data_IF_584596868368
#
_entry.id   IF_584596868368
#
_cell.length_a   1.000
_cell.length_b   1.000
_cell.length_c   1.000
_cell.angle_alpha   90.00
_cell.angle_beta   90.00
_cell.angle_gamma   90.00
#
_symmetry.space_group_name_H-M   'P 1'
#
loop_
_entity.id
_entity.type
_entity.pdbx_description
1 polymer ?
#
# COMPACT_ATOMS: atom_id res chain seq x y z
N UNK A 1 -4.94 45.15 -56.89
CA UNK A 1 -4.53 43.74 -56.94
C UNK A 1 -4.59 43.67 -55.06
N UNK A 2 -5.43 42.94 -54.71
CA UNK A 2 -5.64 42.86 -53.20
C UNK A 2 -5.36 40.96 -52.95
N UNK A 3 -3.93 40.18 -52.18
CA UNK A 3 -4.06 39.35 -52.11
C UNK A 3 -4.82 38.60 -50.46
N UNK A 4 -5.79 37.98 -50.64
CA UNK A 4 -5.73 37.71 -49.09
C UNK A 4 -5.09 36.31 -49.07
N UNK A 5 -4.51 36.31 -48.21
CA UNK A 5 -3.93 35.25 -47.64
C UNK A 5 -4.86 34.08 -45.77
N UNK A 6 -4.89 33.40 -46.83
CA UNK A 6 -6.02 32.23 -46.13
C UNK A 6 -4.90 31.34 -45.21
N UNK A 7 -4.93 31.99 -43.64
CA UNK A 7 -3.85 30.78 -43.06
C UNK A 7 -5.11 29.78 -42.49
N UNK A 8 -4.64 28.38 -43.10
CA UNK A 8 -4.98 27.24 -42.34
C UNK A 8 -4.73 26.84 -41.15
N UNK A 9 -5.48 27.23 -39.94
CA UNK A 9 -5.29 26.32 -38.67
C UNK A 9 -5.34 25.02 -38.71
N UNK A 10 -4.36 24.23 -38.49
CA UNK A 10 -4.07 22.84 -37.99
C UNK A 10 -4.55 22.92 -37.04
N UNK A 11 -5.83 22.48 -36.47
CA UNK A 11 -6.16 21.93 -35.22
C UNK A 11 -5.58 20.61 -34.76
N UNK A 12 -4.39 20.36 -34.07
CA UNK A 12 -4.19 19.49 -33.46
C UNK A 12 -5.27 18.45 -32.60
N UNK A 13 -5.88 17.47 -32.61
CA UNK A 13 -6.98 17.32 -31.78
C UNK A 13 -5.68 16.34 -31.40
N UNK A 14 -5.69 16.13 -30.01
CA UNK A 14 -4.67 14.96 -29.44
C UNK A 14 -5.85 14.13 -28.96
N UNK A 15 -6.01 13.12 -29.24
CA UNK A 15 -6.89 12.42 -28.72
C UNK A 15 -6.13 11.33 -27.71
N UNK A 16 -6.78 11.47 -26.18
CA UNK A 16 -6.60 10.85 -25.35
C UNK A 16 -5.79 9.83 -25.52
N UNK A 17 -4.93 9.44 -25.11
CA UNK A 17 -4.36 7.46 -25.36
C UNK A 17 -5.18 7.27 -24.45
N UNK A 18 -5.71 6.08 -25.35
CA UNK A 18 -6.84 4.80 -24.78
C UNK A 18 -5.48 4.29 -23.58
N UNK A 19 -5.72 4.13 -22.43
CA UNK A 19 -5.29 3.34 -22.08
C UNK A 19 -5.46 1.84 -22.37
N UNK A 20 -4.77 1.18 -23.19
CA UNK A 20 -5.25 0.14 -23.39
C UNK A 20 -5.07 -0.84 -21.90
N UNK A 21 -6.08 -1.69 -21.36
CA UNK A 21 -6.04 -2.58 -20.50
C UNK A 21 -4.81 -3.32 -20.44
N UNK A 22 -3.34 -3.37 -19.87
CA UNK A 22 -2.16 -3.99 -19.65
C UNK A 22 -2.66 -5.42 -19.17
N UNK A 23 -3.50 -6.47 -19.89
CA UNK A 23 -3.72 -7.62 -19.17
C UNK A 23 -2.90 -8.65 -19.94
N UNK A 24 -2.02 -9.34 -18.65
CA UNK A 24 -0.61 -10.97 -19.20
C UNK A 24 -1.72 -12.15 -19.46
N UNK A 25 -1.66 -12.40 -20.87
CA UNK A 25 -2.67 -13.19 -21.40
C UNK A 25 -1.82 -14.77 -20.84
N UNK A 26 -1.17 -15.22 -21.12
CA UNK A 26 -0.33 -16.21 -21.48
C UNK A 26 -0.10 -16.89 -20.15
N UNK A 27 -1.06 -16.85 -19.30
CA UNK A 27 -0.55 -17.06 -17.49
C UNK A 27 -1.54 -18.40 -17.51
N UNK A 28 -0.50 -19.42 -16.76
CA UNK A 28 -1.48 -20.86 -15.80
C UNK A 28 -2.33 -20.18 -15.29
N UNK A 29 -3.66 -20.58 -15.56
CA UNK A 29 -4.27 -20.15 -14.25
C UNK A 29 -5.14 -21.12 -12.82
N UNK A 30 -4.21 -22.30 -12.48
CA UNK A 30 -3.97 -22.66 -11.60
C UNK A 30 -3.17 -22.14 -10.63
N UNK A 31 -1.45 -21.88 -11.11
CA UNK A 31 -0.88 -21.40 -9.97
C UNK A 31 -1.17 -19.94 -9.63
N UNK A 32 -2.00 -18.98 -10.61
CA UNK A 32 -2.28 -17.61 -10.04
C UNK A 32 -3.53 -18.04 -9.68
N UNK A 33 -4.59 -18.60 -9.25
CA UNK A 33 -5.47 -18.75 -8.21
C UNK A 33 -4.96 -19.09 -7.01
N UNK A 34 -3.94 -19.94 -6.95
CA UNK A 34 -3.48 -20.30 -5.44
C UNK A 34 -2.42 -18.64 -4.65
N UNK A 35 -1.65 -17.94 -6.00
CA UNK A 35 -1.07 -16.76 -5.98
C UNK A 35 -2.01 -16.13 -4.98
N UNK A 36 -3.37 -15.94 -5.53
CA UNK A 36 -3.91 -14.51 -5.15
C UNK A 36 -4.65 -14.97 -3.99
N UNK A 37 -4.91 -16.43 -3.61
CA UNK A 37 -5.96 -16.84 -2.21
C UNK A 37 -4.52 -16.42 -1.64
N UNK A 38 -3.29 -16.39 -1.62
CA UNK A 38 -2.07 -16.06 -0.77
C UNK A 38 -2.17 -14.43 -0.24
N UNK A 39 -2.45 -13.97 -1.65
CA UNK A 39 -2.52 -12.48 -1.28
C UNK A 39 -3.49 -12.35 -0.92
N UNK A 40 -4.81 -12.32 -0.88
CA UNK A 40 -6.16 -12.18 -0.03
C UNK A 40 -5.19 -12.43 1.52
N UNK A 41 -5.40 -13.43 1.74
CA UNK A 41 -4.98 -13.79 3.35
C UNK A 41 -3.78 -12.74 3.59
N UNK A 42 -2.68 -12.49 2.77
CA UNK A 42 -1.71 -11.32 3.46
C UNK A 42 -2.10 -10.28 3.43
N UNK A 43 -2.90 -9.35 2.61
CA UNK A 43 -4.02 -8.42 2.86
C UNK A 43 -4.90 -8.58 4.33
N UNK A 44 -5.42 -9.65 4.26
CA UNK A 44 -6.21 -10.14 5.61
C UNK A 44 -5.16 -9.68 6.84
N UNK A 45 -4.39 -10.37 6.94
CA UNK A 45 -2.78 -10.47 7.75
C UNK A 45 -2.46 -9.11 7.71
N UNK A 46 -2.42 -8.31 6.89
CA UNK A 46 -1.87 -6.77 7.34
C UNK A 46 -2.78 -5.66 8.05
N UNK A 47 -3.77 -6.43 7.93
CA UNK A 47 -5.14 -5.49 8.51
C UNK A 47 -6.22 -4.71 7.43
N UNK A 48 -6.03 -4.87 6.49
CA UNK A 48 -6.16 -4.09 5.47
C UNK A 48 -6.71 -5.14 3.67
N UNK A 49 -7.92 -6.06 4.45
CA UNK A 49 -8.66 -6.52 3.07
C UNK A 49 -9.08 -6.71 1.95
N UNK A 50 -9.77 -7.18 0.99
CA UNK A 50 -10.33 -6.71 -0.02
C UNK A 50 -11.44 -6.11 0.50
N UNK A 51 -11.86 -4.94 -0.13
CA UNK A 51 -13.56 -4.26 0.48
C UNK A 51 -14.54 -5.34 -0.39
N UNK A 52 -15.41 -5.84 0.35
CA UNK A 52 -16.43 -6.69 0.62
C UNK A 52 -16.99 -7.05 -0.93
N UNK A 53 -17.19 -5.84 -1.79
CA UNK A 53 -17.99 -6.39 -3.24
C UNK A 53 -16.35 -6.52 -4.20
N UNK A 54 -15.21 -6.62 -3.29
CA UNK A 54 -13.85 -7.30 -4.89
C UNK A 54 -13.59 -8.15 -4.21
N UNK A 55 -14.07 -8.92 -2.98
CA UNK A 55 -14.21 -10.35 -2.12
C UNK A 55 -14.96 -11.14 -2.44
N UNK A 56 -16.56 -10.69 -2.43
CA UNK A 56 -18.07 -11.06 -3.51
C UNK A 56 -17.41 -11.53 -5.01
N UNK A 57 -17.02 -10.59 -5.71
CA UNK A 57 -16.84 -10.75 -6.99
C UNK A 57 -15.36 -11.69 -7.66
N UNK A 58 -14.52 -11.80 -6.31
CA UNK A 58 -13.55 -12.55 -6.84
C UNK A 58 -13.65 -14.21 -6.35
N UNK A 59 -14.58 -14.38 -5.61
CA UNK A 59 -15.33 -15.81 -5.45
C UNK A 59 -16.20 -16.14 -6.23
N UNK A 60 -16.86 -15.01 -7.03
CA UNK A 60 -17.43 -15.41 -8.25
C UNK A 60 -16.34 -15.93 -9.52
N UNK A 61 -15.58 -15.00 -9.13
CA UNK A 61 -14.29 -15.61 -10.47
C UNK A 61 -13.97 -16.52 -10.66
N UNK A 62 -13.55 -17.24 -8.73
CA UNK A 62 -13.27 -18.74 -8.73
C UNK A 62 -14.49 -19.69 -9.26
N UNK A 63 -15.18 -19.68 -9.39
CA UNK A 63 -16.09 -20.71 -9.93
C UNK A 63 -16.16 -20.49 -11.30
N UNK A 64 -15.72 -19.58 -12.45
CA UNK A 64 -15.60 -19.52 -13.62
C UNK A 64 -14.36 -20.19 -14.77
N UNK A 65 -14.43 -20.37 -15.75
CA UNK A 65 -13.13 -20.79 -16.32
C UNK A 65 -12.14 -19.98 -16.16
N UNK A 66 -10.98 -20.87 -17.12
CA UNK A 66 -9.67 -20.08 -16.62
C UNK A 66 -9.44 -18.61 -17.48
N UNK A 67 -9.98 -18.75 -18.65
CA UNK A 67 -9.45 -17.63 -18.83
C UNK A 67 -10.35 -16.10 -18.79
N UNK A 68 -11.67 -16.45 -18.37
CA UNK A 68 -12.60 -15.67 -17.04
C UNK A 68 -12.04 -15.16 -16.02
N UNK A 69 -11.54 -16.06 -15.42
CA UNK A 69 -10.69 -16.00 -14.13
C UNK A 69 -9.27 -15.22 -14.34
N UNK A 70 -8.66 -15.35 -15.14
CA UNK A 70 -7.09 -14.81 -15.53
C UNK A 70 -7.45 -13.00 -15.88
N UNK A 71 -8.44 -12.86 -16.96
CA UNK A 71 -8.96 -11.74 -17.17
C UNK A 71 -9.82 -10.98 -16.31
N UNK A 72 -11.01 -11.51 -15.04
CA UNK A 72 -11.54 -11.20 -14.25
C UNK A 72 -10.54 -10.43 -13.04
N UNK A 73 -9.65 -11.33 -12.51
CA UNK A 73 -9.01 -10.81 -11.81
C UNK A 73 -7.57 -9.86 -11.56
N UNK A 74 -7.03 -10.05 -12.61
CA UNK A 74 -6.29 -8.82 -13.54
C UNK A 74 -7.36 -7.10 -13.43
N UNK A 75 -8.46 -7.32 -13.66
CA UNK A 75 -9.68 -6.10 -13.46
C UNK A 75 -9.83 -5.66 -12.44
N UNK A 76 -10.27 -6.79 -11.23
CA UNK A 76 -10.59 -6.54 -10.02
C UNK A 76 -9.27 -6.11 -9.17
N UNK A 77 -8.33 -6.27 -9.13
CA UNK A 77 -7.09 -6.37 -8.70
C UNK A 77 -6.06 -4.97 -9.25
N UNK A 78 -6.38 -4.32 -10.38
CA UNK A 78 -5.58 -3.66 -10.95
C UNK A 78 -6.18 -2.15 -10.56
N UNK A 79 -7.30 -2.30 -9.47
CA UNK A 79 -7.83 -0.41 -9.19
C UNK A 79 -7.29 -0.67 -8.00
N UNK A 80 -6.43 -1.65 -7.39
CA UNK A 80 -5.83 -1.65 -6.00
C UNK A 80 -4.46 -1.69 -6.24
N UNK A 81 -3.56 -1.56 -7.68
CA UNK A 81 -2.47 -1.63 -8.04
C UNK A 81 -1.94 -0.43 -7.97
N UNK A 82 -0.94 -0.08 -7.44
CA UNK A 82 0.29 0.99 -7.49
C UNK A 82 1.24 1.67 -8.12
N UNK A 83 1.59 0.09 -8.75
CA UNK A 83 2.66 0.14 -9.91
C UNK A 83 2.56 -1.06 -10.64
N UNK A 84 2.74 -1.38 -12.06
CA UNK A 84 2.82 -2.58 -12.86
C UNK A 84 4.52 -3.05 -12.97
N UNK A 85 5.18 -3.80 -12.87
CA UNK A 85 6.63 -4.16 -12.76
C UNK A 85 6.62 -4.93 -13.92
N UNK A 86 7.50 -5.13 -15.42
CA UNK A 86 7.74 -5.80 -15.95
C UNK A 86 9.03 -6.09 -16.06
N UNK A 87 9.18 -7.45 -16.06
CA UNK A 87 10.74 -7.80 -16.03
C UNK A 87 10.59 -8.88 -17.69
N UNK A 88 10.80 -8.40 -18.25
CA UNK A 88 11.51 -9.00 -19.64
C UNK A 88 12.35 -9.80 -19.45
N UNK A 89 12.67 -11.34 -21.03
CA UNK A 89 13.38 -11.99 -20.96
C UNK A 89 14.77 -11.89 -20.43
N UNK A 90 15.19 -10.84 -20.65
CA UNK A 90 16.85 -10.61 -20.25
C UNK A 90 16.91 -10.06 -18.51
N UNK A 91 15.90 -10.27 -18.12
CA UNK A 91 15.87 -9.76 -16.43
C UNK A 91 15.99 -8.32 -16.50
N UNK A 92 15.39 -7.74 -17.26
CA UNK A 92 15.55 -6.00 -17.09
C UNK A 92 13.74 -5.73 -16.73
N UNK A 93 14.11 -4.74 -15.52
CA UNK A 93 12.67 -4.28 -14.75
C UNK A 93 12.50 -2.35 -15.42
N UNK A 94 11.05 -3.15 -16.00
CA UNK A 94 10.34 -1.54 -16.52
C UNK A 94 9.13 -1.88 -15.33
N UNK A 95 9.27 -0.41 -14.88
CA UNK A 95 7.96 0.23 -14.08
C UNK A 95 6.66 1.31 -14.67
N UNK A 96 5.30 1.02 -15.16
CA UNK A 96 4.60 2.30 -15.04
C UNK A 96 3.46 1.83 -13.79
N UNK A 97 2.92 3.38 -13.61
CA UNK A 97 1.57 3.48 -12.97
C UNK A 97 0.45 2.57 -12.88
N UNK A 98 0.23 1.73 -11.93
CA UNK A 98 -0.65 1.35 -11.97
C UNK A 98 -2.24 1.71 -11.88
N UNK A 99 -3.49 1.49 -11.65
CA UNK A 99 -4.72 2.41 -11.61
C UNK A 99 -5.12 2.12 -10.39
N UNK A 100 -4.08 2.34 -9.39
CA UNK A 100 -4.19 2.42 -7.84
C UNK A 100 -4.35 3.86 -7.72
N UNK A 101 -5.21 4.36 -6.66
CA UNK A 101 -4.94 5.60 -6.16
C UNK A 101 -4.07 5.84 -5.34
N UNK A 102 -2.77 6.56 -5.37
CA UNK A 102 -1.85 6.80 -4.60
C UNK A 102 -2.54 7.12 -3.00
N UNK A 103 -3.64 6.99 -2.47
CA UNK A 103 -3.76 7.82 -1.53
C UNK A 103 -3.41 7.25 0.05
N UNK A 104 -2.80 7.80 0.95
CA UNK A 104 -2.17 7.93 2.39
C UNK A 104 -2.69 7.84 2.97
N UNK A 105 -2.52 7.64 4.57
CA UNK A 105 -3.25 8.44 5.41
C UNK A 105 -1.52 8.66 6.48
N UNK A 106 -1.88 9.83 6.97
CA UNK A 106 -0.96 10.70 7.88
C UNK A 106 -0.67 9.33 9.26
N UNK A 107 0.37 9.38 9.84
CA UNK A 107 1.14 8.38 10.84
C UNK A 107 0.61 6.98 10.85
N UNK A 108 0.34 6.64 10.02
CA UNK A 108 -0.01 5.48 9.45
C UNK A 108 0.08 4.62 7.90
N UNK A 109 0.26 3.47 8.19
CA UNK A 109 0.81 2.30 6.92
C UNK A 109 -0.65 2.26 6.06
N UNK A 110 -0.21 2.17 4.74
CA UNK A 110 -1.38 2.17 3.62
C UNK A 110 -0.96 1.14 2.69
N UNK A 111 -1.43 -0.23 2.29
CA UNK A 111 -0.93 -1.03 1.54
C UNK A 111 -1.94 -0.96 0.05
N UNK A 112 -0.99 -0.99 -0.86
CA UNK A 112 -1.05 -1.21 -2.63
C UNK A 112 -0.75 -2.73 -3.37
N UNK A 113 -0.88 -2.87 -3.68
CA UNK A 113 -0.35 -3.78 -4.61
C UNK A 113 0.37 -3.76 -5.75
N UNK A 114 1.66 -4.31 -6.31
CA UNK A 114 2.59 -4.44 -6.95
C UNK A 114 1.76 -5.43 -8.07
N UNK A 115 1.51 -5.46 -9.33
CA UNK A 115 1.53 -6.35 -10.31
C UNK A 115 2.71 -6.71 -10.68
N UNK A 116 3.21 -7.78 -11.07
CA UNK A 116 4.34 -8.23 -11.62
C UNK A 116 4.42 -8.89 -12.73
N UNK A 117 4.54 -8.67 -14.11
CA UNK A 117 4.87 -9.40 -15.23
C UNK A 117 5.83 -9.77 -15.41
N UNK A 118 6.43 -11.24 -15.50
CA UNK A 118 7.65 -12.07 -14.97
C UNK A 118 7.72 -12.60 -16.09
N UNK A 119 8.16 -12.47 -17.53
CA UNK A 119 8.69 -13.29 -18.68
C UNK A 119 9.93 -14.07 -18.29
N UNK A 120 10.81 -13.80 -17.27
CA UNK A 120 12.35 -14.41 -17.37
C UNK A 120 11.61 -14.98 -16.17
N UNK A 121 11.32 -16.08 -15.55
CA UNK A 121 10.67 -16.40 -14.27
C UNK A 121 11.57 -16.20 -13.15
N UNK A 122 11.80 -15.21 -13.14
CA UNK A 122 12.84 -14.43 -11.79
C UNK A 122 11.98 -15.11 -10.28
N UNK A 123 12.91 -15.71 -9.64
CA UNK A 123 12.81 -15.94 -8.36
C UNK A 123 13.42 -15.20 -7.07
N UNK A 124 13.69 -13.86 -7.38
CA UNK A 124 14.80 -13.01 -6.58
C UNK A 124 14.51 -13.07 -5.77
N UNK A 125 14.30 -11.37 -4.88
CA UNK A 125 13.19 -10.39 -4.39
C UNK A 125 12.42 -9.45 -4.98
N UNK A 126 11.76 -8.83 -4.92
CA UNK A 126 11.48 -8.02 -5.30
C UNK A 126 11.86 -6.62 -4.27
N UNK A 127 12.58 -5.81 -4.59
CA UNK A 127 12.88 -4.28 -3.87
C UNK A 127 12.40 -3.31 -4.89
N UNK A 128 12.20 -2.32 -3.45
CA UNK A 128 11.40 -1.06 -3.59
C UNK A 128 11.92 0.09 -2.60
N UNK A 129 12.87 1.23 -3.54
CA UNK A 129 13.27 1.80 -2.92
C UNK A 129 12.99 3.28 -3.23
N UNK A 130 13.38 4.35 -2.31
CA UNK A 130 12.90 5.63 -2.67
C UNK A 130 13.66 6.57 -1.93
N UNK A 131 14.33 7.38 -2.73
CA UNK A 131 15.26 8.71 -2.16
C UNK A 131 14.07 9.60 -0.66
N UNK A 132 12.91 9.53 -1.06
CA UNK A 132 12.55 10.00 0.36
C UNK A 132 11.69 8.79 1.27
N UNK A 133 12.75 7.68 1.32
CA UNK A 133 12.76 6.85 2.16
C UNK A 133 12.91 6.58 3.47
N UNK A 134 12.65 6.92 4.85
CA UNK A 134 13.32 7.02 5.97
C UNK A 134 13.73 5.72 6.37
N UNK A 135 14.14 5.38 7.74
CA UNK A 135 14.62 5.99 8.50
C UNK A 135 16.24 6.21 8.08
N UNK A 136 16.42 7.99 8.90
CA UNK A 136 17.70 8.40 8.41
C UNK A 136 19.39 7.25 9.09
N UNK A 137 18.56 7.07 10.02
CA UNK A 137 19.38 5.93 10.50
C UNK A 137 19.08 4.25 9.95
N UNK A 138 19.50 3.92 8.74
CA UNK A 138 19.48 3.16 8.74
C UNK A 138 20.65 2.47 8.65
N UNK A 139 21.11 1.50 10.11
CA UNK A 139 22.34 0.47 10.01
C UNK A 139 22.07 -0.47 8.76
N UNK A 140 22.69 -0.41 8.00
CA UNK A 140 23.54 -1.36 6.97
C UNK A 140 24.94 -2.12 7.61
N UNK A 141 24.60 -3.49 7.84
CA UNK A 141 25.63 -4.57 7.96
C UNK A 141 26.89 -3.88 7.64
N UNK A 142 28.00 -2.82 8.27
CA UNK A 142 29.09 -2.69 7.32
C UNK A 142 29.66 -1.18 6.93
N UNK A 143 28.17 -0.50 7.08
CA UNK A 143 28.23 1.25 7.27
C UNK A 143 28.32 1.47 8.51
N UNK A 144 29.33 2.61 8.81
CA UNK A 144 29.16 3.05 10.27
C UNK A 144 27.70 4.33 10.38
N UNK A 145 27.51 4.33 11.55
CA UNK A 145 26.01 4.93 11.53
C UNK A 145 26.27 6.81 11.53
N UNK A 146 25.54 7.31 10.26
CA UNK A 146 25.64 8.81 10.04
C UNK A 146 25.98 9.79 11.28
N UNK A 147 26.95 10.58 11.18
CA UNK A 147 27.13 11.64 12.45
C UNK A 147 25.83 12.24 12.14
N UNK A 148 25.13 11.92 13.92
CA UNK A 148 24.04 13.03 13.86
C UNK A 148 23.91 14.43 13.37
N UNK A 149 25.61 14.98 13.57
CA UNK A 149 25.33 16.54 13.72
C UNK A 149 25.57 16.84 12.49
N UNK A 150 25.70 15.55 11.30
CA UNK A 150 25.70 16.08 9.66
C UNK A 150 24.49 15.63 9.07
N UNK A 151 23.30 15.81 10.03
CA UNK A 151 22.05 15.54 9.95
C UNK A 151 20.91 16.74 9.49
N UNK A 152 21.10 17.31 8.29
CA UNK A 152 20.16 18.41 8.43
C UNK A 152 18.35 18.70 8.16
N UNK A 153 17.96 19.68 8.54
CA UNK A 153 16.27 19.92 8.68
C UNK A 153 16.24 19.34 7.41
N UNK A 154 16.52 19.38 6.27
CA UNK A 154 16.11 18.92 4.87
C UNK A 154 15.89 17.77 4.56
N UNK A 155 17.28 17.08 5.06
CA UNK A 155 17.16 15.51 5.31
C UNK A 155 16.25 14.75 5.86
N UNK A 156 15.47 15.45 6.90
CA UNK A 156 14.48 15.13 7.59
C UNK A 156 13.29 15.45 7.03
N UNK A 157 13.25 16.24 6.36
CA UNK A 157 11.96 16.44 5.58
C UNK A 157 11.63 16.24 4.35
N UNK A 158 12.89 15.55 3.30
CA UNK A 158 12.59 14.90 2.60
C UNK A 158 12.80 13.56 2.40
N UNK A 159 12.94 12.72 3.78
CA UNK A 159 12.14 11.73 4.24
C UNK A 159 11.03 10.71 4.79
N UNK A 160 9.96 11.50 4.45
CA UNK A 160 8.72 11.65 4.51
C UNK A 160 7.82 10.18 4.50
N UNK A 161 8.28 8.98 3.86
CA UNK A 161 7.62 8.20 3.82
C UNK A 161 8.64 7.26 4.38
N UNK A 162 8.01 5.93 4.51
CA UNK A 162 8.57 4.72 4.98
C UNK A 162 8.04 3.75 3.93
N UNK A 163 9.27 2.84 3.48
CA UNK A 163 8.59 1.56 2.64
C UNK A 163 8.58 0.35 3.57
N UNK A 164 7.97 -0.25 2.87
CA UNK A 164 8.31 -2.43 3.26
C UNK A 164 6.99 -3.05 2.64
N UNK A 165 7.91 -4.35 2.02
CA UNK A 165 6.81 -5.30 1.26
C UNK A 165 6.64 -6.14 1.97
N UNK A 166 5.36 -6.75 1.90
CA UNK A 166 5.47 -7.87 2.72
C UNK A 166 5.97 -9.33 2.15
N UNK A 167 6.77 -9.36 3.36
CA UNK A 167 7.64 -10.79 2.49
C UNK A 167 7.24 -11.88 3.04
N UNK A 168 6.50 -12.30 3.79
CA UNK A 168 6.42 -13.31 4.90
C UNK A 168 4.94 -13.92 4.41
N UNK A 169 4.89 -15.11 4.78
CA UNK A 169 3.64 -15.87 4.65
C UNK A 169 2.45 -14.97 5.04
N UNK A 170 1.73 -15.33 4.40
CA UNK A 170 0.98 -16.50 3.21
C UNK A 170 1.85 -16.15 1.80
N UNK A 171 2.61 -14.99 1.89
CA UNK A 171 3.64 -15.26 0.59
C UNK A 171 5.07 -15.36 1.21
N UNK A 172 5.94 -15.13 0.07
CA UNK A 172 7.38 -15.67 -0.04
C UNK A 172 8.28 -14.49 0.08
N UNK A 173 8.92 -14.53 0.45
CA UNK A 173 10.07 -13.35 0.65
C UNK A 173 10.72 -12.64 -0.76
N UNK A 174 10.46 -14.12 -1.96
CA UNK A 174 11.01 -13.63 -3.50
C UNK A 174 10.22 -14.02 -4.34
N UNK A 175 9.95 -13.32 -5.31
CA UNK A 175 9.24 -13.44 -6.99
C UNK A 175 8.81 -15.22 -6.64
N UNK A 176 7.68 -15.62 -7.37
CA UNK A 176 7.27 -17.07 -7.21
C UNK A 176 8.21 -17.82 -8.59
N UNK A 177 8.12 -17.18 -9.77
CA UNK A 177 8.80 -17.22 -10.88
C UNK A 177 7.21 -17.31 -12.05
N UNK A 178 6.36 -17.39 -11.32
CA UNK A 178 5.34 -17.34 -12.07
C UNK A 178 5.17 -16.11 -13.17
N UNK A 179 4.27 -16.06 -14.41
CA UNK A 179 4.40 -14.74 -15.51
C UNK A 179 3.64 -13.94 -15.11
N UNK A 180 2.73 -13.88 -13.92
CA UNK A 180 1.91 -13.17 -13.42
C UNK A 180 2.00 -13.07 -12.19
N UNK A 181 2.25 -12.31 -11.67
CA UNK A 181 1.80 -12.22 -9.32
C UNK A 181 1.92 -11.17 -8.92
N UNK A 182 1.11 -10.60 -8.18
CA UNK A 182 1.07 -9.64 -7.05
C UNK A 182 1.51 -10.15 -5.61
N UNK A 183 2.25 -8.43 -5.63
CA UNK A 183 3.04 -8.24 -4.35
C UNK A 183 2.34 -7.15 -3.45
N UNK A 184 2.66 -6.90 -2.14
CA UNK A 184 2.03 -6.45 -1.26
C UNK A 184 3.43 -5.40 -0.97
N UNK A 185 2.81 -3.95 -0.84
CA UNK A 185 4.11 -2.49 -0.83
C UNK A 185 3.29 -1.75 0.20
N UNK A 186 3.93 -1.63 1.68
CA UNK A 186 3.15 -1.09 2.84
C UNK A 186 3.90 0.50 2.25
N UNK A 187 3.41 1.63 2.82
CA UNK A 187 3.97 2.55 2.51
C UNK A 187 3.22 3.61 3.76
N UNK A 188 4.16 4.10 4.29
CA UNK A 188 3.74 5.03 5.27
C UNK A 188 3.86 6.12 5.34
N UNK A 189 3.43 7.02 6.08
CA UNK A 189 3.71 8.34 5.60
C UNK A 189 3.59 9.20 6.90
N UNK A 190 4.54 10.22 7.28
CA UNK A 190 4.59 11.19 8.61
C UNK A 190 4.15 12.42 8.20
N UNK A 191 3.93 12.42 6.88
CA UNK A 191 3.22 14.42 6.42
C UNK A 191 1.98 13.70 5.90
N UNK A 192 1.23 15.38 5.68
CA UNK A 192 0.15 15.53 4.96
C UNK A 192 0.06 15.87 3.63
N UNK A 193 -1.42 15.87 2.58
CA UNK A 193 -1.32 16.65 1.62
C UNK A 193 -0.43 15.91 0.33
N UNK A 194 -0.45 16.83 -0.47
CA UNK A 194 0.24 16.47 -2.01
C UNK A 194 1.79 16.02 -1.49
N UNK A 195 2.51 15.00 -2.20
CA UNK A 195 3.37 14.81 -2.19
C UNK A 195 4.21 14.17 -2.91
N UNK A 196 5.18 14.35 -3.73
CA UNK A 196 5.87 13.36 -5.12
C UNK A 196 7.07 12.70 -4.41
N UNK A 197 7.05 11.53 -4.47
CA UNK A 197 8.29 10.28 -4.31
C UNK A 197 8.50 9.67 -5.63
N UNK A 198 9.67 9.29 -6.03
CA UNK A 198 10.10 8.67 -7.07
C UNK A 198 10.04 7.05 -6.31
N UNK A 199 9.28 6.12 -6.84
CA UNK A 199 9.74 4.50 -6.29
C UNK A 199 10.96 3.95 -7.40
N UNK A 200 11.75 3.37 -6.66
CA UNK A 200 12.73 2.33 -7.61
C UNK A 200 12.71 0.78 -7.78
N UNK A 201 12.66 0.15 -8.55
CA UNK A 201 12.32 -1.09 -8.21
C UNK A 201 13.22 -2.22 -9.03
N UNK A 202 13.76 -3.27 -8.21
CA UNK A 202 14.83 -3.68 -8.40
C UNK A 202 14.83 -5.12 -8.40
N UNK A 203 15.43 -6.17 -8.72
CA UNK A 203 15.14 -7.99 -8.31
C UNK A 203 17.06 -8.23 -8.44
N UNK A 204 17.80 -7.68 -7.68
CA UNK A 204 18.96 -7.54 -7.71
C UNK A 204 19.93 -7.76 -8.97
N UNK A 205 19.21 -7.80 -10.18
CA UNK A 205 19.96 -8.47 -10.97
C UNK A 205 19.93 -7.75 -12.25
N UNK A 206 20.99 -7.44 -13.56
CA UNK A 206 20.73 -6.77 -14.32
C UNK A 206 20.94 -5.03 -14.99
N UNK A 207 22.10 -5.17 -15.79
CA UNK A 207 22.11 -3.48 -16.31
C UNK A 207 20.76 -3.28 -16.48
N UNK A 208 21.20 -1.91 -16.22
CA UNK A 208 19.79 -0.65 -16.80
C UNK A 208 20.47 0.07 -18.12
N UNK A 209 19.52 -0.19 -19.38
CA UNK A 209 19.59 0.07 -20.37
C UNK A 209 18.82 1.19 -21.17
N UNK A 210 18.97 2.19 -21.74
CA UNK A 210 18.39 3.13 -22.61
C UNK A 210 17.10 2.46 -22.88
N UNK A 211 15.93 2.63 -22.16
CA UNK A 211 14.52 2.40 -22.35
C UNK A 211 14.13 1.72 -21.19
N UNK A 212 14.69 1.05 -20.60
CA UNK A 212 14.00 0.37 -18.91
C UNK A 212 14.44 1.41 -18.26
N UNK A 213 13.48 2.17 -17.62
CA UNK A 213 12.98 2.36 -16.45
C UNK A 213 12.71 1.55 -15.44
N UNK A 214 13.34 1.44 -14.39
CA UNK A 214 12.51 0.94 -12.75
C UNK A 214 12.56 1.84 -11.90
N UNK A 215 12.27 3.44 -12.16
CA UNK A 215 11.74 4.47 -11.33
C UNK A 215 10.56 4.98 -12.00
N UNK A 216 9.76 5.22 -11.06
CA UNK A 216 8.07 5.41 -11.16
C UNK A 216 7.87 6.85 -10.22
N UNK A 217 7.67 7.76 -10.32
CA UNK A 217 7.50 9.49 -9.88
C UNK A 217 6.07 8.99 -9.57
N UNK A 218 5.75 9.04 -8.12
CA UNK A 218 3.73 8.88 -7.84
C UNK A 218 3.88 9.92 -7.25
N UNK A 219 2.79 10.62 -7.42
CA UNK A 219 2.05 12.03 -6.35
C UNK A 219 1.26 11.82 -5.70
N UNK A 220 1.36 10.94 -3.88
CA UNK A 220 1.01 10.56 -3.35
C UNK A 220 -0.14 12.02 -2.62
N UNK A 221 -1.46 11.55 -2.27
CA UNK A 221 -2.42 12.51 -1.45
C UNK A 221 -2.28 11.81 -0.16
N UNK A 222 -1.46 12.06 1.00
CA UNK A 222 -1.55 11.59 2.23
C UNK A 222 -3.06 12.66 3.15
N UNK A 223 -3.57 12.17 3.45
CA UNK A 223 -4.76 12.50 4.19
C UNK A 223 -4.57 12.95 5.89
N UNK A 224 -4.42 14.15 6.35
CA UNK A 224 -4.67 14.30 7.67
C UNK A 224 -5.23 13.23 8.37
N UNK A 225 -4.65 12.85 9.99
CA UNK A 225 -5.13 12.53 11.21
C UNK A 225 -5.41 12.83 12.06
N UNK A 226 -6.60 13.18 12.80
CA UNK A 226 -6.61 13.26 13.82
C UNK A 226 -6.04 12.47 15.08
N UNK A 227 -5.46 12.98 15.98
CA UNK A 227 -5.17 12.45 17.18
C UNK A 227 -6.03 12.67 18.28
N UNK A 228 -6.62 11.33 18.71
CA UNK A 228 -7.57 10.78 19.47
C UNK A 228 -7.22 10.43 21.06
N UNK A 229 -7.47 11.20 22.00
CA UNK A 229 -7.16 11.10 23.36
C UNK A 229 -8.13 10.06 23.82
N UNK A 230 -7.56 8.99 24.57
CA UNK A 230 -8.25 7.99 25.31
C UNK A 230 -8.66 7.90 26.60
N UNK A 231 -9.74 7.96 27.02
CA UNK A 231 -10.27 8.01 28.41
C UNK A 231 -10.84 6.58 28.55
N UNK A 232 -9.58 5.77 29.57
CA UNK A 232 -10.21 5.24 30.10
C UNK A 232 -10.25 4.27 31.60
N UNK A 233 -11.33 3.97 32.17
CA UNK A 233 -11.64 3.76 33.68
C UNK A 233 -12.40 2.84 33.88
N UNK A 234 -12.06 2.47 35.06
CA UNK A 234 -12.42 0.47 35.46
C UNK A 234 -13.46 1.03 36.23
N UNK A 235 -14.15 0.33 36.99
CA UNK A 235 -15.40 0.41 37.44
C UNK A 235 -15.64 1.41 38.91
N UNK A 236 -14.49 1.44 39.16
CA UNK A 236 -14.15 2.11 40.28
C UNK A 236 -13.41 3.44 40.24
N UNK A 237 -13.59 3.86 39.00
CA UNK A 237 -13.28 5.17 38.65
C UNK A 237 -11.56 5.42 38.24
N UNK A 238 -11.26 4.73 38.54
CA UNK A 238 -9.61 4.32 38.72
C UNK A 238 -9.04 4.37 36.85
N UNK A 239 -8.15 4.95 36.30
CA UNK A 239 -7.13 4.85 34.98
C UNK A 239 -6.69 3.64 34.78
N UNK A 240 -7.03 3.41 34.07
CA UNK A 240 -7.08 1.27 33.71
C UNK A 240 -6.32 0.91 32.28
N UNK A 241 -6.36 0.31 31.49
CA UNK A 241 -5.76 -0.13 30.23
C UNK A 241 -7.32 -1.07 29.40
N UNK A 242 -6.97 -0.31 28.27
CA UNK A 242 -8.90 -1.12 27.48
C UNK A 242 -7.69 -1.65 26.24
N UNK A 243 -8.48 -2.69 25.65
CA UNK A 243 -7.96 -3.71 24.59
C UNK A 243 -9.24 -2.95 23.20
N UNK A 244 -8.67 -2.26 22.43
CA UNK A 244 -9.36 -1.68 21.44
C UNK A 244 -9.29 -2.33 20.12
N UNK A 245 -10.18 -3.01 19.15
CA UNK A 245 -10.01 -2.97 17.97
C UNK A 245 -11.23 -2.57 16.80
N UNK A 246 -10.36 -1.28 16.42
CA UNK A 246 -10.88 -0.95 15.22
C UNK A 246 -10.91 -0.43 14.23
N UNK A 247 -11.94 -0.57 13.07
CA UNK A 247 -12.36 -0.89 11.95
C UNK A 247 -13.06 0.18 11.51
N UNK A 248 -12.44 0.43 10.10
CA UNK A 248 -13.74 1.37 9.16
C UNK A 248 -14.69 0.24 8.32
N UNK A 249 -15.59 1.17 7.82
CA UNK A 249 -16.75 0.68 6.94
C UNK A 249 -15.74 -0.69 5.74
N UNK A 250 -14.69 -0.69 5.60
CA UNK A 250 -13.73 -1.67 4.27
C UNK A 250 -13.37 -2.86 5.40
N UNK A 251 -13.65 -2.83 6.57
CA UNK A 251 -13.18 -3.65 7.49
C UNK A 251 -11.58 -3.40 7.67
N UNK A 252 -10.70 -2.23 7.58
CA UNK A 252 -9.44 -2.31 7.59
C UNK A 252 -9.01 -2.05 9.00
N UNK A 253 -8.11 -2.12 9.70
CA UNK A 253 -8.00 -2.56 10.92
C UNK A 253 -6.82 -1.42 10.93
N UNK A 254 -7.07 -0.82 12.38
CA UNK A 254 -5.88 0.57 13.04
C UNK A 254 -5.82 0.60 14.52
N UNK A 255 -4.82 0.91 14.11
CA UNK A 255 -3.37 0.96 13.21
C UNK A 255 -3.81 -0.22 12.27
N UNK A 256 -2.69 -0.03 11.37
CA UNK A 256 -2.59 -1.13 10.45
C UNK A 256 -1.78 -2.50 11.04
N UNK A 257 -2.07 -3.24 10.76
CA UNK A 257 -1.38 -4.28 11.40
C UNK A 257 0.18 -4.47 10.98
N UNK A 258 0.69 -4.25 9.82
CA UNK A 258 2.00 -3.64 9.35
C UNK A 258 3.08 -3.23 10.23
N UNK A 259 3.73 -3.48 10.18
CA UNK A 259 5.43 -3.33 11.85
C UNK A 259 4.65 -2.47 12.91
N UNK A 260 3.74 -3.59 13.28
CA UNK A 260 3.04 -3.18 14.74
C UNK A 260 4.38 -3.40 15.68
N UNK A 261 4.42 -2.35 16.76
CA UNK A 261 5.43 -2.64 17.83
C UNK A 261 4.38 -3.29 19.03
N UNK A 262 5.22 -3.99 20.34
CA UNK A 262 5.09 -3.65 21.11
C UNK A 262 4.26 -3.00 21.84
N UNK A 263 2.91 -3.03 22.69
CA UNK A 263 2.38 -4.44 23.19
C UNK A 263 1.24 -5.11 22.10
N UNK A 264 1.40 -4.11 21.02
CA UNK A 264 0.43 -5.05 19.77
C UNK A 264 0.73 -5.07 18.77
N UNK A 265 0.40 -7.00 18.74
CA UNK A 265 1.30 -7.52 18.46
C UNK A 265 0.79 -7.43 16.67
N UNK A 266 1.25 -7.69 16.00
CA UNK A 266 1.30 -7.72 14.20
C UNK A 266 -0.24 -9.03 13.98
N UNK A 267 -0.21 -9.82 14.72
CA UNK A 267 -0.75 -11.19 14.24
C UNK A 267 -2.80 -11.17 14.86
N UNK A 268 -2.56 -9.89 15.92
CA UNK A 268 -3.98 -9.76 16.26
C UNK A 268 -4.29 -7.95 15.39
N UNK A 269 -5.78 -8.11 15.72
CA UNK A 269 -6.68 -7.19 15.01
C UNK A 269 -6.30 -6.08 16.62
N UNK A 270 -6.58 -6.36 17.68
CA UNK A 270 -6.62 -5.10 19.01
C UNK A 270 -5.26 -4.76 19.14
N UNK A 271 -5.34 -3.75 19.68
CA UNK A 271 -4.45 -2.70 20.40
C UNK A 271 -4.97 -2.81 22.11
N UNK A 272 -3.59 -2.07 22.63
CA UNK A 272 -3.75 -2.08 23.87
C UNK A 272 -3.43 -0.44 24.33
N UNK A 273 -4.39 0.14 25.00
CA UNK A 273 -4.31 1.76 25.98
C UNK A 273 -4.01 1.63 26.65
N UNK A 274 -3.36 2.66 27.56
CA UNK A 274 -3.69 3.05 29.04
C UNK A 274 -4.48 4.25 28.74
N UNK A 275 -4.74 4.98 30.42
CA UNK A 275 -5.74 6.12 29.81
C UNK A 275 -4.98 7.18 29.32
N UNK A 276 -5.49 8.30 29.17
CA UNK A 276 -4.43 8.92 28.27
C UNK A 276 -3.79 9.02 27.05
N UNK A 277 -3.11 7.56 26.93
CA UNK A 277 -2.82 7.44 25.86
C UNK A 277 -3.53 7.81 24.61
N UNK A 278 -2.89 7.71 23.05
CA UNK A 278 -3.57 8.44 21.80
C UNK A 278 -3.34 7.66 20.26
N UNK A 279 -4.26 7.51 19.53
CA UNK A 279 -4.48 7.37 18.61
C UNK A 279 -4.44 7.91 17.43
N UNK A 280 -4.18 7.67 15.77
CA UNK A 280 -4.22 9.00 15.33
C UNK A 280 -5.07 7.92 14.03
N UNK A 281 -5.89 8.52 13.88
CA UNK A 281 -7.10 7.91 12.89
C UNK A 281 -7.43 9.28 11.53
N UNK A 282 -7.32 8.77 10.40
CA UNK A 282 -7.94 9.76 9.11
C UNK A 282 -8.96 10.07 9.60
N UNK A 283 -10.24 10.37 8.89
CA UNK A 283 -11.51 11.39 8.92
C UNK A 283 -11.98 10.39 8.43
N UNK A 284 -13.42 9.69 8.89
CA UNK A 284 -13.80 8.33 8.50
C UNK A 284 -14.90 8.21 9.62
N UNK A 285 -15.42 7.02 9.26
CA UNK A 285 -16.70 6.10 10.09
C UNK A 285 -15.79 5.06 10.58
N UNK A 286 -15.81 4.71 12.17
CA UNK A 286 -15.06 3.66 12.64
C UNK A 286 -15.68 3.11 13.51
N UNK A 287 -15.36 1.36 13.67
CA UNK A 287 -16.42 0.76 14.73
C UNK A 287 -15.57 0.59 15.45
N UNK A 288 -15.57 0.79 16.97
CA UNK A 288 -14.89 0.67 18.31
C UNK A 288 -15.10 -0.70 19.03
N UNK A 289 -14.41 -2.08 19.11
CA UNK A 289 -14.50 -2.97 19.44
C UNK A 289 -14.30 -2.49 20.83
N UNK A 290 -14.46 -2.69 22.26
CA UNK A 290 -13.52 -2.05 23.82
C UNK A 290 -14.15 -3.76 24.10
N UNK A 291 -12.77 -3.65 25.42
CA UNK A 291 -12.85 -4.95 26.08
C UNK A 291 -11.71 -4.52 27.13
N UNK A 292 -11.55 -5.23 28.00
CA UNK A 292 -10.68 -5.59 29.07
C UNK A 292 -9.68 -7.06 29.58
N UNK A 293 -10.97 -8.00 28.86
CA UNK A 293 -10.14 -9.47 28.92
C UNK A 293 -11.79 -10.29 28.95
N UNK A 294 -11.41 -11.29 29.20
CA UNK A 294 -12.69 -12.74 28.93
C UNK A 294 -14.22 -11.92 30.18
N UNK A 295 -13.65 -11.47 31.25
CA UNK A 295 -14.05 -10.94 32.36
C UNK A 295 -14.89 -9.46 32.12
N UNK A 296 -14.68 -9.11 31.20
CA UNK A 296 -15.86 -7.72 31.07
C UNK A 296 -16.51 -7.79 29.82
N UNK A 297 -17.20 -7.29 30.02
CA UNK A 297 -18.40 -7.17 28.44
C UNK A 297 -17.81 -6.22 27.29
N UNK A 298 -18.02 -7.16 26.43
CA UNK A 298 -17.39 -6.24 24.89
C UNK A 298 -18.28 -5.34 24.90
N UNK A 299 -18.38 -4.24 24.36
CA UNK A 299 -18.56 -2.92 23.99
C UNK A 299 -18.47 -2.57 22.57
N UNK A 300 -19.30 -2.18 21.98
CA UNK A 300 -18.96 -2.11 19.91
C UNK A 300 -19.69 -0.30 19.91
N UNK A 301 -19.15 0.54 19.42
CA UNK A 301 -19.75 1.92 19.63
C UNK A 301 -19.27 2.57 17.69
N UNK A 302 -19.87 3.07 17.30
CA UNK A 302 -19.57 3.71 15.90
C UNK A 302 -19.18 5.29 16.30
N UNK A 303 -18.19 5.89 16.04
CA UNK A 303 -17.51 6.99 16.39
C UNK A 303 -17.12 7.03 14.71
N UNK A 304 -17.48 8.35 14.31
CA UNK A 304 -17.36 9.40 13.13
C UNK A 304 -16.12 10.31 13.84
N UNK A 305 -14.91 10.13 13.06
CA UNK A 305 -13.85 11.41 13.00
C UNK A 305 -14.41 12.50 11.84
N UNK A 306 -14.29 13.80 12.56
CA UNK A 306 -14.01 14.63 11.04
C UNK A 306 -13.35 15.48 10.68
N UNK A 307 -12.73 16.15 9.49
CA UNK A 307 -11.61 16.35 9.00
C UNK A 307 -11.24 17.39 10.09
N UNK A 308 -10.09 17.56 10.82
CA UNK A 308 -9.75 18.66 11.36
C UNK A 308 -9.10 19.09 10.18
N UNK A 309 -9.66 20.72 10.30
CA UNK A 309 -9.62 21.46 9.31
C UNK A 309 -8.04 21.87 9.78
N UNK A 310 -6.82 22.10 8.91
CA UNK A 310 -5.61 22.59 9.54
C UNK A 310 -6.45 23.94 9.93
N UNK A 311 -5.63 24.73 10.88
CA UNK A 311 -5.63 26.15 11.79
C UNK A 311 -4.39 26.93 10.86
#
# INVERSE_FOLDING_TARGET
MRFAIIATVFLFISLPASNAEDLVFDVDAQPLRAQVKRLVSALDYVGQPLPEASASRLKELEASDDDQYITGVQKLLDYLTLAEVHINPESRVKVSAGKGKAHLQQNGWSAFLIKVHNEAGVTAPLRVNSPSNGPIFVRSTGSKDPDPSQITTQDIEDRWLELGTFDKQPLTPTLSGLELEYRILAVYSSTTGKREATLTFDIGQGTQDLGFRSDLPILFNSNPSTELKLRIFDHDGRPTVGQFIIRDLQGRVYPSRFRRLEPDFYFHDQIYRYDNETINLPAGIYEFTVTRGPEYRIQTNTIKISDSKPM
#
